data_IF_835220051968
#
_entry.id   IF_835220051968
#
_cell.length_a   1.000
_cell.length_b   1.000
_cell.length_c   1.000
_cell.angle_alpha   90.00
_cell.angle_beta   90.00
_cell.angle_gamma   90.00
#
_symmetry.space_group_name_H-M   'P 1'
#
loop_
_entity.id
_entity.type
_entity.pdbx_description
1 polymer ?
#
# COMPACT_ATOMS: atom_id res chain seq x y z
N UNK A 1 -21.19 3.34 7.94
CA UNK A 1 -20.11 2.46 8.33
C UNK A 1 -20.70 1.59 7.02
N UNK A 2 -19.08 1.19 6.55
CA UNK A 2 -18.78 0.65 5.06
C UNK A 2 -17.85 0.06 4.58
N UNK A 3 -17.41 -1.09 4.23
CA UNK A 3 -17.28 -1.95 3.33
C UNK A 3 -16.44 -1.68 2.17
N UNK A 4 -14.82 -1.77 2.37
CA UNK A 4 -14.11 -1.93 1.64
C UNK A 4 -13.15 -3.27 1.53
N UNK A 5 -13.22 -3.58 -0.24
CA UNK A 5 -12.43 -4.46 -0.56
C UNK A 5 -11.36 -4.47 -1.01
N UNK A 6 -9.91 -5.25 -1.06
CA UNK A 6 -8.90 -5.02 -1.48
C UNK A 6 -7.72 -6.11 -1.18
N UNK A 7 -7.26 -6.33 -2.66
CA UNK A 7 -5.66 -7.45 -2.80
C UNK A 7 -4.48 -6.74 -3.08
N UNK A 8 -3.46 -7.18 -2.32
CA UNK A 8 -2.36 -6.82 -2.91
C UNK A 8 -1.11 -8.09 -2.53
N UNK A 9 -1.46 -9.11 -2.96
CA UNK A 9 -0.63 -10.56 -2.36
C UNK A 9 -1.27 -11.30 -1.24
N UNK A 10 -0.24 -11.69 -0.03
CA UNK A 10 -1.07 -12.27 0.59
C UNK A 10 -1.67 -11.25 1.83
N UNK A 11 -3.17 -12.04 2.40
CA UNK A 11 -3.92 -11.33 2.78
C UNK A 11 -3.31 -10.29 4.26
N UNK A 12 -2.17 -11.58 4.87
CA UNK A 12 -1.85 -11.73 6.49
C UNK A 12 -1.00 -10.12 6.19
N UNK A 13 -0.57 -9.44 5.39
CA UNK A 13 0.27 -7.78 5.39
C UNK A 13 -1.20 -6.97 5.30
N UNK A 14 -1.63 -6.79 4.60
CA UNK A 14 -2.79 -5.61 4.42
C UNK A 14 -4.00 -6.28 5.96
N UNK A 15 -3.70 -7.23 6.14
CA UNK A 15 -4.76 -7.58 7.44
C UNK A 15 -3.95 -7.00 8.85
N UNK A 16 -2.71 -7.06 8.87
CA UNK A 16 -1.73 -6.10 9.75
C UNK A 16 -1.80 -4.77 9.96
N UNK A 17 -2.30 -4.38 8.70
CA UNK A 17 -1.88 -2.68 8.88
C UNK A 17 -3.28 -2.15 8.48
N UNK A 18 -4.11 -2.70 8.35
CA UNK A 18 -5.45 -2.13 8.31
C UNK A 18 -6.00 -2.30 10.08
N UNK A 19 -5.27 -3.81 10.76
CA UNK A 19 -6.04 -3.58 11.76
C UNK A 19 -5.42 -3.13 12.94
N UNK A 20 -3.54 -2.16 12.19
CA UNK A 20 -3.53 -1.08 12.95
C UNK A 20 -4.22 0.57 12.85
N UNK A 21 -5.05 0.39 12.03
CA UNK A 21 -6.14 1.57 11.56
C UNK A 21 -7.34 1.77 12.76
N UNK A 22 -7.38 0.48 13.74
CA UNK A 22 -8.42 0.65 14.55
C UNK A 22 -9.13 1.22 15.48
N UNK A 23 -7.83 2.29 15.66
CA UNK A 23 -7.79 3.50 16.45
C UNK A 23 -8.21 4.56 15.85
N UNK A 24 -8.29 4.68 14.35
CA UNK A 24 -8.29 5.57 13.12
C UNK A 24 -10.16 5.77 13.06
N UNK A 25 -10.36 4.56 13.10
CA UNK A 25 -11.76 4.21 12.67
C UNK A 25 -12.12 2.66 11.82
N UNK A 26 -11.33 2.16 11.68
CA UNK A 26 -11.49 0.64 11.07
C UNK A 26 -12.54 0.03 12.59
N UNK A 27 -13.27 -0.92 11.85
CA UNK A 27 -14.23 -1.70 12.71
C UNK A 27 -13.17 -3.44 12.80
N UNK A 28 -13.53 -3.62 11.54
CA UNK A 28 -12.99 -5.14 11.40
C UNK A 28 -12.08 -5.08 10.17
N UNK A 29 -11.47 -6.10 10.17
CA UNK A 29 -10.83 -6.41 8.92
C UNK A 29 -10.85 -7.82 8.46
N UNK A 30 -11.26 -8.38 7.79
CA UNK A 30 -11.40 -9.96 7.39
C UNK A 30 -11.16 -10.54 5.88
N UNK A 31 -10.11 -11.19 6.23
CA UNK A 31 -9.32 -11.67 5.49
C UNK A 31 -10.11 -13.24 4.67
N UNK A 32 -9.70 -13.24 3.18
CA UNK A 32 -10.35 -14.58 2.47
C UNK A 32 -10.40 -14.65 0.76
N UNK A 33 -10.88 -14.79 0.29
CA UNK A 33 -10.84 -15.18 -1.41
C UNK A 33 -11.61 -14.60 -1.69
N UNK A 34 -11.14 -13.81 -2.53
CA UNK A 34 -12.15 -12.76 -3.59
C UNK A 34 -12.07 -13.21 -5.01
N UNK A 35 -13.08 -13.14 -5.68
CA UNK A 35 -13.09 -13.81 -6.85
C UNK A 35 -13.87 -12.40 -7.97
N UNK A 36 -13.55 -12.69 -9.51
CA UNK A 36 -14.13 -11.63 -10.31
C UNK A 36 -12.93 -11.11 -10.75
N UNK A 37 -11.42 -10.92 -10.53
CA UNK A 37 -10.74 -10.07 -10.66
C UNK A 37 -10.04 -10.65 -12.20
N UNK A 38 -9.84 -9.78 -13.33
CA UNK A 38 -9.89 -9.99 -14.53
C UNK A 38 -8.64 -10.72 -15.32
N UNK A 39 -8.52 -11.30 -16.05
CA UNK A 39 -7.55 -12.40 -16.62
C UNK A 39 -6.94 -13.07 -16.04
N UNK A 40 -7.11 -14.12 -14.63
CA UNK A 40 -7.61 -15.68 -14.40
C UNK A 40 -8.79 -15.61 -13.47
N UNK A 41 -9.64 -16.88 -13.93
CA UNK A 41 -10.67 -16.92 -13.07
C UNK A 41 -10.53 -17.42 -11.75
N UNK A 42 -9.31 -17.85 -11.21
CA UNK A 42 -8.44 -17.83 -10.10
C UNK A 42 -9.43 -16.83 -8.78
N UNK A 43 -9.75 -16.92 -7.55
CA UNK A 43 -9.49 -16.22 -6.59
C UNK A 43 -8.34 -15.94 -5.79
N UNK A 44 -7.90 -14.04 -5.55
CA UNK A 44 -7.31 -13.64 -5.11
C UNK A 44 -7.56 -13.28 -3.74
N UNK A 45 -5.88 -13.46 -2.61
CA UNK A 45 -5.86 -13.06 -1.65
C UNK A 45 -6.36 -11.66 -1.65
N UNK A 46 -7.88 -11.56 -0.81
CA UNK A 46 -8.02 -10.52 -0.33
C UNK A 46 -8.52 -9.69 1.34
N UNK A 47 -8.84 -8.87 1.62
CA UNK A 47 -9.66 -8.49 3.03
C UNK A 47 -10.43 -7.33 2.72
N UNK A 48 -11.46 -8.08 3.22
CA UNK A 48 -12.53 -6.86 3.66
C UNK A 48 -12.55 -6.03 5.06
N UNK A 49 -12.58 -4.40 4.65
CA UNK A 49 -12.23 -3.73 5.67
C UNK A 49 -12.97 -2.99 6.03
N UNK A 50 -14.18 -3.54 7.09
CA UNK A 50 -15.49 -2.65 7.19
C UNK A 50 -14.84 -1.37 8.43
N UNK A 51 -15.10 -0.13 8.02
CA UNK A 51 -15.07 1.31 8.66
C UNK A 51 -15.88 2.19 8.99
N UNK A 52 -15.29 2.96 9.62
CA UNK A 52 -16.70 4.37 9.98
C UNK A 52 -16.44 5.26 9.10
N UNK A 53 -16.89 5.48 8.11
CA UNK A 53 -16.48 7.09 7.64
C UNK A 53 -16.50 8.23 7.59
N UNK A 54 -17.01 8.32 8.95
CA UNK A 54 -17.45 9.77 10.13
C UNK A 54 -15.98 9.37 10.48
N UNK A 55 -15.03 8.86 10.91
CA UNK A 55 -13.72 8.76 11.47
C UNK A 55 -13.01 8.72 10.67
N UNK A 56 -12.76 8.18 9.58
CA UNK A 56 -11.65 7.70 8.69
C UNK A 56 -12.01 7.92 7.05
N UNK A 57 -11.27 8.01 6.25
CA UNK A 57 -11.70 7.90 4.77
C UNK A 57 -11.80 7.12 4.18
N UNK A 58 -12.33 7.14 3.22
CA UNK A 58 -11.69 6.06 1.92
C UNK A 58 -10.88 6.38 1.54
N UNK A 59 -10.21 7.41 1.04
CA UNK A 59 -8.89 7.96 0.94
C UNK A 59 -7.54 7.73 2.24
N UNK A 60 -8.09 7.89 2.93
CA UNK A 60 -6.74 7.74 3.99
C UNK A 60 -6.89 6.04 4.14
N UNK A 61 -7.47 5.53 4.04
CA UNK A 61 -7.42 3.69 3.87
C UNK A 61 -6.62 3.47 2.40
N UNK A 62 -6.86 4.08 1.56
CA UNK A 62 -6.09 4.56 0.26
C UNK A 62 -5.02 4.65 0.27
N UNK A 63 -4.76 5.80 1.15
CA UNK A 63 -3.17 5.74 1.04
C UNK A 63 -2.69 4.71 2.12
N UNK A 64 -3.29 3.61 2.82
CA UNK A 64 -2.76 2.77 3.47
C UNK A 64 -2.34 1.85 2.06
N UNK A 65 -3.05 1.92 1.45
CA UNK A 65 -3.36 0.19 0.52
C UNK A 65 -2.02 0.99 -0.35
N UNK A 66 -1.60 1.50 -1.22
CA UNK A 66 -0.84 2.14 -1.75
C UNK A 66 0.74 2.01 -1.40
N UNK A 67 0.92 2.03 0.06
CA UNK A 67 2.16 1.46 0.59
C UNK A 67 2.34 0.23 0.89
N UNK A 68 1.52 -0.74 0.34
CA UNK A 68 1.62 -2.29 0.71
C UNK A 68 1.37 -2.43 -1.04
N UNK A 69 1.23 -2.03 -2.08
CA UNK A 69 1.03 -2.75 -3.57
C UNK A 69 1.95 -2.23 -4.56
N UNK A 70 2.91 -3.59 -4.84
CA UNK A 70 3.46 -3.12 -6.04
C UNK A 70 2.57 -2.95 -7.08
N UNK A 71 2.01 -2.20 -7.46
CA UNK A 71 0.90 -1.49 -9.07
C UNK A 71 1.95 -1.84 -10.12
N UNK A 72 2.66 -2.26 -10.64
CA UNK A 72 3.80 -2.41 -11.84
C UNK A 72 3.13 -4.19 -11.94
N UNK A 73 3.09 -5.15 -11.19
CA UNK A 73 2.92 -6.42 -11.47
C UNK A 73 1.82 -6.99 -11.45
N UNK A 74 1.14 -7.56 -12.51
CA UNK A 74 0.28 -8.19 -12.79
C UNK A 74 -0.21 -9.39 -12.53
N UNK A 75 0.90 -10.22 -12.06
CA UNK A 75 1.03 -11.91 -12.25
C UNK A 75 1.66 -12.03 -10.12
N UNK A 76 1.16 -11.10 -9.67
CA UNK A 76 1.89 -11.14 -8.59
C UNK A 76 2.33 -10.12 -7.13
N UNK A 77 3.15 -10.21 -6.26
CA UNK A 77 3.36 -8.88 -5.31
C UNK A 77 4.38 -9.86 -4.61
N UNK A 78 5.49 -8.64 -5.16
CA UNK A 78 6.69 -8.68 -4.71
C UNK A 78 7.44 -10.44 -5.11
N UNK A 79 7.43 -11.20 -3.91
CA UNK A 79 8.29 -12.46 -3.81
C UNK A 79 6.71 -13.37 -3.59
N UNK A 80 5.77 -12.97 -3.71
CA UNK A 80 4.57 -13.41 -3.85
C UNK A 80 3.94 -14.28 -5.45
N UNK A 81 4.10 -14.82 -6.02
CA UNK A 81 4.13 -15.26 -7.14
C UNK A 81 2.90 -15.97 -7.64
N UNK A 82 2.22 -15.56 -8.70
CA UNK A 82 0.60 -16.44 -9.04
C UNK A 82 -0.79 -15.74 -8.85
N UNK A 83 -1.57 -15.94 -9.39
CA UNK A 83 -2.98 -15.36 -9.37
C UNK A 83 -3.34 -15.31 -8.33
N UNK A 84 -3.58 -16.35 -7.52
CA UNK A 84 -3.96 -15.54 -5.88
C UNK A 84 -3.37 -14.69 -5.83
N UNK A 85 -2.14 -14.25 -5.83
CA UNK A 85 -1.41 -13.01 -5.10
C UNK A 85 -1.41 -11.40 -6.02
N UNK A 86 -2.70 -11.96 -6.98
CA UNK A 86 -2.49 -10.22 -7.63
C UNK A 86 -3.19 -9.32 -6.61
N UNK A 87 -3.11 -7.88 -7.41
CA UNK A 87 -3.57 -7.16 -6.34
C UNK A 87 -5.34 -6.59 -7.26
N UNK A 88 -5.67 -6.32 -6.25
CA UNK A 88 -7.37 -5.37 -6.91
C UNK A 88 -7.63 -4.71 -5.94
N UNK A 89 -8.57 -3.70 -6.45
CA UNK A 89 -9.36 -2.70 -5.55
C UNK A 89 -11.05 -2.67 -6.12
N UNK A 90 -11.75 -2.90 -5.31
CA UNK A 90 -13.37 -2.61 -5.52
C UNK A 90 -13.72 -1.32 -4.33
N UNK A 91 -14.17 -0.29 -5.35
CA UNK A 91 -14.86 0.74 -5.14
C UNK A 91 -16.26 0.52 -5.26
N UNK A 92 -17.29 1.33 -4.20
CA UNK A 92 -18.23 1.81 -3.82
C UNK A 92 -18.96 2.48 -4.98
N UNK A 93 -18.90 3.02 -6.06
CA UNK A 93 -19.85 3.80 -6.90
C UNK A 93 -18.83 4.77 -7.37
N UNK A 94 -19.38 5.88 -7.99
CA UNK A 94 -18.40 6.92 -9.29
C UNK A 94 -17.68 7.63 -8.09
N UNK A 95 -17.57 8.08 -6.52
CA UNK A 95 -16.83 8.79 -6.42
C UNK A 95 -15.68 8.50 -5.74
N UNK A 96 -15.95 6.68 -5.28
CA UNK A 96 -14.43 5.93 -4.87
C UNK A 96 -14.01 5.53 -6.56
N UNK A 97 -14.17 5.31 -7.08
CA UNK A 97 -13.64 5.48 -8.86
C UNK A 97 -13.13 6.22 -9.04
N UNK A 98 -13.54 7.65 -9.11
CA UNK A 98 -12.69 8.93 -9.23
C UNK A 98 -11.56 9.31 -8.96
N UNK A 99 -11.62 8.61 -7.21
CA UNK A 99 -10.70 9.11 -6.39
C UNK A 99 -9.87 7.87 -6.84
N UNK A 100 -9.81 6.66 -6.98
CA UNK A 100 -8.72 5.48 -6.92
C UNK A 100 -7.79 5.75 -8.48
N UNK A 101 -8.63 6.09 -9.51
CA UNK A 101 -8.30 6.26 -10.81
C UNK A 101 -7.75 7.48 -10.67
N UNK A 102 -7.51 8.27 -10.11
CA UNK A 102 -6.88 9.68 -10.14
C UNK A 102 -5.89 9.55 -9.44
N UNK A 103 -5.65 9.00 -8.15
CA UNK A 103 -4.76 8.53 -7.07
C UNK A 103 -3.63 7.45 -8.20
N UNK A 104 -4.02 6.61 -8.88
CA UNK A 104 -3.80 5.45 -9.47
C UNK A 104 -2.67 6.50 -10.98
N UNK A 105 -3.34 7.59 -11.41
CA UNK A 105 -2.81 8.55 -12.53
C UNK A 105 -1.72 9.17 -12.43
N UNK A 106 -1.97 9.52 -10.79
CA UNK A 106 -0.36 10.74 -10.12
C UNK A 106 0.21 9.45 -10.06
N UNK A 107 0.04 8.39 -9.27
CA UNK A 107 1.28 7.65 -9.15
C UNK A 107 2.01 7.12 -10.91
N UNK A 108 0.97 6.72 -11.45
CA UNK A 108 1.67 6.79 -12.77
C UNK A 108 2.45 7.99 -13.64
N UNK A 109 2.12 8.60 -13.72
CA UNK A 109 2.44 10.18 -13.77
C UNK A 109 4.05 9.91 -13.00
N UNK A 110 4.17 10.03 -12.04
CA UNK A 110 5.11 10.40 -11.04
C UNK A 110 6.05 9.72 -11.26
N UNK A 111 6.05 8.65 -12.06
CA UNK A 111 6.99 7.62 -12.21
C UNK A 111 7.87 6.69 -11.04
N UNK A 112 7.22 7.02 -9.99
CA UNK A 112 7.84 6.25 -8.99
C UNK A 112 8.27 4.69 -8.83
N UNK A 113 7.12 4.27 -9.17
CA UNK A 113 7.42 2.80 -9.54
C UNK A 113 8.00 2.39 -10.83
N UNK A 114 9.38 3.31 -11.43
CA UNK A 114 10.12 2.92 -12.46
C UNK A 114 9.44 4.01 -13.74
N UNK A 115 10.58 4.37 -14.96
CA UNK A 115 10.30 5.11 -15.82
C UNK A 115 9.65 4.32 -16.89
N UNK A 116 8.57 4.66 -17.11
CA UNK A 116 7.60 4.16 -18.10
C UNK A 116 7.43 2.58 -17.96
N UNK A 117 6.78 2.39 -16.92
CA UNK A 117 6.24 1.30 -16.40
C UNK A 117 4.71 1.68 -16.08
N UNK A 118 3.86 1.05 -16.65
CA UNK A 118 2.40 0.89 -16.23
C UNK A 118 2.06 0.30 -14.80
N UNK A 119 1.02 0.71 -14.69
CA UNK A 119 -0.04 0.63 -13.25
C UNK A 119 -0.75 -0.26 -13.89
N UNK A 120 -0.76 -1.59 -13.43
CA UNK A 120 -2.14 -2.45 -13.63
C UNK A 120 -2.97 -3.37 -13.06
N UNK A 121 -2.80 -2.49 -11.77
CA UNK A 121 -4.19 -2.83 -10.72
C UNK A 121 -5.37 -2.60 -11.19
N UNK A 122 -6.14 -3.48 -11.36
CA UNK A 122 -7.55 -3.03 -11.56
C UNK A 122 -8.29 -2.53 -10.71
N UNK A 123 -9.30 -1.65 -10.92
CA UNK A 123 -10.62 -0.87 -10.23
C UNK A 123 -11.58 -1.37 -10.52
N UNK A 124 -12.02 -2.41 -9.97
CA UNK A 124 -13.62 -2.97 -10.32
C UNK A 124 -14.96 -2.46 -9.56
N UNK A 125 -15.94 -2.69 -9.63
CA UNK A 125 -17.32 -2.24 -9.01
C UNK A 125 -17.36 -3.12 -7.21
N UNK A 126 -17.12 -2.87 -6.36
CA UNK A 126 -17.74 -3.36 -5.26
C UNK A 126 -19.56 -3.88 -5.36
N UNK A 127 -19.44 -5.10 -4.69
CA UNK A 127 -18.34 -6.36 -3.86
C UNK A 127 -17.88 -7.13 -5.19
N UNK A 128 -16.72 -7.50 -4.61
CA UNK A 128 -16.04 -8.78 -5.48
C UNK A 128 -17.20 -9.70 -5.93
N UNK A 129 -17.51 -10.45 -6.56
CA UNK A 129 -18.12 -11.36 -7.69
C UNK A 129 -18.55 -12.56 -6.33
N UNK A 130 -17.50 -13.03 -5.51
CA UNK A 130 -17.67 -13.42 -3.87
C UNK A 130 -17.04 -13.27 -3.04
N UNK A 131 -17.08 -13.37 -2.04
CA UNK A 131 -16.02 -13.06 -1.07
C UNK A 131 -16.06 -14.27 -0.41
N UNK A 132 -15.20 -15.20 0.22
CA UNK A 132 -14.92 -16.27 1.07
C UNK A 132 -14.17 -16.03 2.31
N UNK A 133 -14.94 -15.72 3.27
CA UNK A 133 -13.42 -15.49 4.47
C UNK A 133 -13.04 -16.67 4.75
N UNK A 134 -11.86 -16.57 4.98
CA UNK A 134 -11.03 -17.50 5.82
C UNK A 134 -10.96 -18.10 6.91
N UNK A 135 -11.30 -19.41 7.62
CA UNK A 135 -11.42 -19.32 9.34
C UNK A 135 -10.76 -18.90 9.85
N UNK A 136 -11.53 -18.16 11.29
CA UNK A 136 -11.00 -17.59 12.25
C UNK A 136 -9.77 -17.80 12.85
N UNK A 137 -8.92 -19.04 12.69
CA UNK A 137 -8.15 -19.54 13.43
C UNK A 137 -6.91 -18.98 12.33
N UNK A 138 -7.16 -19.07 11.08
CA UNK A 138 -6.44 -18.21 9.98
C UNK A 138 -5.83 -17.15 10.42
N UNK A 139 -6.63 -16.43 10.91
CA UNK A 139 -6.63 -14.58 11.26
C UNK A 139 -5.64 -14.54 12.27
N UNK A 140 -4.41 -13.38 11.61
CA UNK A 140 -3.06 -13.00 12.39
C UNK A 140 -2.46 -14.13 12.80
N UNK A 141 -2.72 -15.02 11.52
CA UNK A 141 -1.24 -16.54 11.96
C UNK A 141 0.25 -16.15 11.98
N UNK A 142 0.04 -15.20 10.58
CA UNK A 142 1.26 -14.84 10.04
C UNK A 142 2.18 -13.65 11.42
N UNK A 143 0.88 -12.90 12.14
CA UNK A 143 1.32 -12.09 12.71
C UNK A 143 1.92 -12.07 14.34
N UNK A 144 1.13 -13.51 14.23
CA UNK A 144 1.10 -14.08 15.82
C UNK A 144 2.66 -14.27 16.41
N UNK A 145 3.24 -15.16 14.78
CA UNK A 145 4.75 -14.97 14.97
C UNK A 145 5.47 -13.88 14.36
N UNK A 146 5.77 -13.16 14.77
CA UNK A 146 6.90 -12.02 15.08
C UNK A 146 8.09 -12.32 13.92
N UNK A 147 8.29 -13.56 14.34
CA UNK A 147 9.97 -13.84 13.69
C UNK A 147 9.41 -14.44 11.55
N UNK A 148 8.16 -14.89 12.02
CA UNK A 148 7.90 -15.47 10.63
C UNK A 148 7.68 -14.26 10.18
N UNK A 149 6.86 -13.27 10.53
CA UNK A 149 6.02 -12.12 9.64
C UNK A 149 7.21 -11.22 8.99
N UNK A 150 8.47 -10.69 9.90
CA UNK A 150 9.39 -10.09 9.58
C UNK A 150 10.50 -10.58 8.33
N UNK A 151 10.30 -12.16 8.93
CA UNK A 151 11.52 -12.48 7.27
C UNK A 151 10.15 -12.80 6.47
N UNK A 152 8.92 -12.63 6.49
CA UNK A 152 8.15 -12.42 5.31
C UNK A 152 8.05 -11.26 4.54
N UNK A 153 7.97 -10.28 5.02
CA UNK A 153 7.54 -9.37 4.96
C UNK A 153 9.26 -8.70 4.60
N UNK A 154 10.38 -9.08 4.66
CA UNK A 154 11.36 -8.67 4.27
C UNK A 154 11.49 -7.74 2.65
N UNK A 155 11.70 -8.20 1.75
CA UNK A 155 11.39 -8.71 0.23
C UNK A 155 10.57 -7.47 -0.21
N UNK A 156 9.40 -6.89 0.80
CA UNK A 156 8.19 -6.27 0.72
C UNK A 156 8.66 -4.89 1.13
N UNK A 157 9.34 -4.73 2.32
CA UNK A 157 10.17 -4.00 3.27
C UNK A 157 11.40 -3.42 2.26
N UNK A 158 11.92 -3.76 2.05
CA UNK A 158 13.12 -3.66 0.82
C UNK A 158 13.07 -2.80 -0.17
N UNK A 159 11.94 -3.25 -0.61
CA UNK A 159 11.03 -2.19 -2.33
C UNK A 159 10.73 -1.12 -1.42
N UNK A 160 9.72 -1.52 -0.75
CA UNK A 160 9.12 -0.42 0.06
C UNK A 160 9.96 0.82 0.52
N UNK A 161 11.47 0.35 1.37
CA UNK A 161 11.94 0.93 1.87
C UNK A 161 13.25 1.88 0.35
N UNK A 162 13.20 1.51 -0.34
CA UNK A 162 13.34 2.19 -1.91
C UNK A 162 12.69 2.95 -2.24
N UNK A 163 11.27 2.76 -2.23
CA UNK A 163 10.24 3.65 -2.75
C UNK A 163 9.67 5.03 -2.33
N UNK A 164 9.14 4.57 -0.93
CA UNK A 164 9.34 6.03 0.25
C UNK A 164 10.31 5.53 1.37
N UNK A 165 11.27 4.95 1.18
CA UNK A 165 12.15 4.78 2.24
C UNK A 165 12.91 6.28 3.23
N UNK A 166 13.60 6.12 3.80
CA UNK A 166 13.91 7.19 4.65
C UNK A 166 15.23 8.27 3.96
N UNK A 167 14.79 9.53 4.17
CA UNK A 167 16.53 10.36 4.30
C UNK A 167 16.79 10.64 5.41
N UNK A 168 17.82 10.17 6.03
CA UNK A 168 18.35 11.26 6.93
C UNK A 168 19.01 12.62 6.42
N UNK A 169 18.55 13.53 6.81
CA UNK A 169 18.39 15.28 6.31
C UNK A 169 19.70 15.50 7.31
N UNK A 170 20.98 15.87 7.38
CA UNK A 170 21.61 16.70 8.42
C UNK A 170 22.07 17.94 7.81
N UNK A 171 20.85 19.40 8.27
CA UNK A 171 21.77 20.45 8.34
C UNK A 171 21.96 20.79 9.67
N UNK A 172 23.23 21.45 9.57
CA UNK A 172 24.07 22.08 10.82
C UNK A 172 24.28 21.15 12.13
N UNK A 173 24.56 19.82 11.58
CA UNK A 173 24.94 18.79 12.88
C UNK A 173 23.28 18.06 13.79
N UNK A 174 22.14 18.89 12.98
CA UNK A 174 20.90 18.11 13.67
C UNK A 174 20.87 16.97 12.31
N UNK A 175 20.29 16.17 12.65
CA UNK A 175 19.82 14.81 11.87
C UNK A 175 18.34 14.43 12.29
N UNK A 176 17.69 14.82 11.45
CA UNK A 176 16.23 14.47 11.12
C UNK A 176 16.08 13.07 10.41
N UNK A 177 15.15 12.21 10.50
CA UNK A 177 14.79 11.05 10.02
C UNK A 177 13.41 11.66 9.13
N UNK A 178 12.79 11.50 8.00
CA UNK A 178 11.68 11.56 7.35
C UNK A 178 11.37 10.62 6.00
N UNK A 179 10.61 9.99 6.14
CA UNK A 179 9.46 9.31 5.28
C UNK A 179 9.47 9.78 3.68
N UNK A 180 10.73 9.58 2.60
CA UNK A 180 10.46 10.30 1.40
C UNK A 180 9.65 9.66 0.74
N UNK A 181 9.08 9.76 -0.41
CA UNK A 181 9.27 8.83 -1.97
C UNK A 181 10.50 10.02 -2.57
N UNK A 182 11.31 9.33 -2.87
CA UNK A 182 13.10 9.97 -3.41
C UNK A 182 12.05 10.43 -4.71
N UNK A 183 11.25 9.60 -5.00
CA UNK A 183 10.83 9.41 -6.60
C UNK A 183 9.67 10.17 -6.67
N UNK A 184 8.94 10.86 -5.85
CA UNK A 184 7.63 11.62 -5.98
C UNK A 184 7.90 12.99 -5.76
N UNK A 185 7.27 13.14 -7.60
CA UNK A 185 7.74 14.75 -7.78
C UNK A 185 5.95 15.27 -8.52
N UNK A 186 5.89 16.59 -8.17
CA UNK A 186 4.53 17.12 -8.71
C UNK A 186 3.07 17.52 -8.05
N UNK A 187 2.21 16.75 -8.53
CA UNK A 187 0.66 16.49 -8.71
C UNK A 187 0.52 15.00 -7.10
N UNK A 188 2.14 14.38 -7.09
CA UNK A 188 1.84 13.24 -6.20
C UNK A 188 1.94 13.86 -4.47
N UNK A 189 2.37 14.75 -4.30
CA UNK A 189 2.65 15.49 -2.94
C UNK A 189 1.31 16.60 -2.47
N UNK A 190 0.39 16.68 -3.24
CA UNK A 190 -0.90 16.67 -3.16
C UNK A 190 -1.88 15.90 -3.08
N UNK A 191 -1.55 14.26 -3.07
CA UNK A 191 -2.67 13.33 -2.61
C UNK A 191 -2.23 12.87 -1.31
N UNK A 192 -0.98 12.80 -0.90
CA UNK A 192 -0.25 12.43 0.51
C UNK A 192 0.23 14.27 1.22
N UNK A 193 -0.41 15.02 1.54
CA UNK A 193 -0.41 16.44 1.44
C UNK A 193 0.54 16.64 3.26
N UNK A 194 -0.02 15.42 3.95
CA UNK A 194 1.06 14.91 5.51
C UNK A 194 2.71 14.96 4.93
N UNK A 195 3.01 14.35 3.74
CA UNK A 195 4.17 14.47 2.95
C UNK A 195 4.65 15.85 3.10
N UNK A 196 4.03 17.04 2.67
CA UNK A 196 4.08 18.34 2.04
C UNK A 196 4.60 18.89 3.23
N UNK A 197 4.05 18.91 4.48
CA UNK A 197 4.27 19.84 6.09
C UNK A 197 5.15 19.19 6.49
N UNK A 198 5.53 18.01 6.31
CA UNK A 198 7.09 17.52 6.24
C UNK A 198 7.95 17.67 5.88
N UNK A 199 7.73 18.22 4.59
CA UNK A 199 8.63 18.51 3.78
C UNK A 199 8.66 20.03 3.56
N UNK A 200 8.58 20.46 4.34
CA UNK A 200 8.07 22.26 4.34
C UNK A 200 9.73 22.74 4.60
N UNK A 201 10.34 23.06 3.70
CA UNK A 201 11.57 23.68 3.88
C UNK A 201 12.87 22.54 3.64
N UNK A 202 12.70 21.56 3.27
CA UNK A 202 13.80 20.53 2.91
C UNK A 202 13.75 20.63 1.22
N UNK A 203 15.22 21.07 1.24
CA UNK A 203 15.61 21.53 -0.06
C UNK A 203 15.36 20.24 -0.92
N UNK A 204 15.19 20.22 -2.81
CA UNK A 204 14.59 19.53 -3.48
C UNK A 204 15.84 18.39 -3.43
N UNK A 205 16.10 17.18 -3.76
CA UNK A 205 16.80 16.37 -3.73
C UNK A 205 17.42 16.24 -4.72
N UNK A 206 18.47 17.01 -5.50
CA UNK A 206 18.97 17.47 -6.34
C UNK A 206 20.33 16.35 -6.87
N UNK A 207 20.61 15.36 -7.34
CA UNK A 207 21.87 14.96 -7.48
C UNK A 207 21.74 13.67 -7.21
N UNK A 208 23.03 12.88 -7.02
CA UNK A 208 23.40 11.23 -6.71
C UNK A 208 23.61 11.57 -5.06
N UNK A 209 22.47 11.44 -4.05
CA UNK A 209 22.56 11.03 -2.39
C UNK A 209 23.55 9.93 -2.24
N UNK A 210 24.75 9.88 -2.06
CA UNK A 210 25.45 9.08 -1.42
C UNK A 210 25.07 8.78 -0.07
N UNK A 211 24.05 7.62 0.06
CA UNK A 211 24.03 6.69 1.34
C UNK A 211 24.93 6.51 1.67
N UNK A 212 25.56 7.05 2.93
CA UNK A 212 26.92 6.18 3.76
C UNK A 212 26.20 5.66 4.52
N UNK A 213 26.03 4.14 4.65
CA UNK A 213 25.67 3.20 5.65
C UNK A 213 27.02 3.00 5.86
N UNK A 214 27.32 3.16 7.07
CA UNK A 214 28.35 3.17 8.14
C UNK A 214 28.62 2.21 8.14
N UNK A 215 28.66 1.26 8.08
CA UNK A 215 29.62 -0.09 8.96
C UNK A 215 31.14 0.01 9.19
N UNK A 216 31.19 1.07 10.35
CA UNK A 216 31.76 1.49 11.62
C UNK A 216 31.51 1.50 13.46
N UNK A 217 31.94 0.05 13.51
CA UNK A 217 33.02 -0.39 14.75
C UNK A 217 33.14 -1.98 14.46
#
# INVERSE_FOLDING_TARGET
>A
MKDMYIAAGRYAFLEKEFNDLRYAGVKEVVPGLASGVPGDESSVDAVKVTYDEEKISHEKLMQTYWKHVDPTRGDGQFKENGAKYRAAIWVDGPAERKEVETNLSRLQNSEIFGKGKALVTPVLDAPPKSFDPYPEDQWKALTNNPKAYEKDKAERQKAFDKLWGFVQYCANRLCGYVRFAPNCTGECLETFPELRERNFGQPELIGDIKITGGSGR
#
